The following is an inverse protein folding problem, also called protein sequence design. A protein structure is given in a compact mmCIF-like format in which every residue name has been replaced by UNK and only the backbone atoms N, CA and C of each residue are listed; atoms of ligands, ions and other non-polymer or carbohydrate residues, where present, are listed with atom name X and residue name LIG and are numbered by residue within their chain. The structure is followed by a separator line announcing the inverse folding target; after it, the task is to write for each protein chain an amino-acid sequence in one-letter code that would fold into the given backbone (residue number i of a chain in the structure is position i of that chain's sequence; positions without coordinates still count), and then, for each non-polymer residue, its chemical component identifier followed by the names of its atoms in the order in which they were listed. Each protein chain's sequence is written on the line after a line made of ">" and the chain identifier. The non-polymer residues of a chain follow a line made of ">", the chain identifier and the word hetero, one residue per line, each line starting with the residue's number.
data_IF_013072463649
#
_entry.id   IF_013072463649
#
_cell.length_a   1.000
_cell.length_b   1.000
_cell.length_c   1.000
_cell.angle_alpha   90.00
_cell.angle_beta   90.00
_cell.angle_gamma   90.00
#
_symmetry.space_group_name_H-M   'P 1'
#
loop_
_entity.id
_entity.type
_entity.pdbx_description
1 polymer ?
#
# COMPACT_ATOMS: atom_id res chain seq x y z
N UNK A 1 -13.79 -3.73 32.09
CA UNK A 1 -14.42 -2.36 32.18
C UNK A 1 -14.74 -2.19 30.95
N UNK A 2 -15.82 -1.69 30.71
CA UNK A 2 -16.47 -1.27 29.20
C UNK A 2 -15.92 0.30 29.01
N UNK A 3 -15.34 0.29 28.00
CA UNK A 3 -14.70 1.90 27.01
C UNK A 3 -16.03 2.39 26.72
N UNK A 4 -16.70 3.09 27.24
CA UNK A 4 -18.38 3.33 26.93
C UNK A 4 -18.45 4.98 27.38
N UNK A 5 -17.75 5.87 27.92
CA UNK A 5 -18.22 6.63 28.54
C UNK A 5 -17.31 7.65 28.40
N UNK A 6 -16.85 8.00 27.29
CA UNK A 6 -15.79 9.24 26.72
C UNK A 6 -16.72 9.49 25.33
N UNK A 7 -17.59 10.32 25.60
CA UNK A 7 -17.51 11.47 24.31
C UNK A 7 -19.18 11.69 24.61
N UNK A 8 -19.07 13.04 25.31
CA UNK A 8 -19.92 14.11 25.47
C UNK A 8 -20.02 15.28 27.01
N UNK A 9 -19.56 16.67 26.09
CA UNK A 9 -19.38 17.93 26.89
C UNK A 9 -19.82 18.65 25.49
N UNK A 10 -20.70 19.04 25.81
CA UNK A 10 -21.78 20.03 24.59
C UNK A 10 -20.63 21.23 24.90
N UNK A 11 -19.96 21.85 23.61
CA UNK A 11 -20.12 23.51 23.43
C UNK A 11 -21.29 24.09 22.41
N UNK A 12 -21.86 24.87 22.83
CA UNK A 12 -23.14 26.01 21.91
C UNK A 12 -22.27 26.52 20.79
N UNK A 13 -23.04 26.44 19.91
CA UNK A 13 -22.55 27.48 18.32
C UNK A 13 -22.62 28.36 19.04
N UNK A 14 -21.87 29.88 18.41
CA UNK A 14 -22.20 31.48 18.98
C UNK A 14 -22.62 31.71 17.69
N UNK A 15 -23.47 31.94 16.99
CA UNK A 15 -24.14 32.65 15.49
C UNK A 15 -23.26 34.34 15.50
N UNK A 16 -22.56 34.21 14.28
CA UNK A 16 -21.84 35.21 14.12
C UNK A 16 -22.10 35.68 12.69
N UNK A 17 -22.89 36.83 12.29
CA UNK A 17 -23.43 36.86 11.00
C UNK A 17 -22.35 38.12 10.36
N UNK A 18 -22.56 38.51 8.69
CA UNK A 18 -22.15 39.61 8.40
C UNK A 18 -20.74 39.22 7.71
N UNK A 19 -20.93 38.80 6.00
CA UNK A 19 -21.40 39.82 4.83
C UNK A 19 -19.83 40.19 4.36
N UNK A 20 -19.86 40.09 2.71
CA UNK A 20 -19.25 40.20 1.89
C UNK A 20 -19.14 39.15 0.72
N UNK A 21 -19.84 39.92 -0.37
CA UNK A 21 -20.34 39.78 -1.71
C UNK A 21 -19.20 40.28 -2.56
N UNK A 22 -18.71 39.45 -3.53
CA UNK A 22 -17.65 40.05 -4.22
C UNK A 22 -17.47 39.23 -5.65
N UNK A 23 -18.95 39.57 -6.80
CA UNK A 23 -18.68 38.91 -7.96
C UNK A 23 -17.76 39.30 -8.40
N UNK A 24 -17.02 38.65 -9.54
CA UNK A 24 -15.93 39.27 -10.48
C UNK A 24 -15.94 38.50 -11.59
N UNK A 25 -16.76 38.73 -12.79
CA UNK A 25 -17.09 38.16 -13.73
C UNK A 25 -15.69 37.74 -14.80
N UNK A 26 -15.65 36.53 -15.34
CA UNK A 26 -15.13 36.30 -16.62
C UNK A 26 -14.83 37.57 -17.50
N UNK A 27 -13.18 36.77 -17.91
CA UNK A 27 -12.55 37.30 -19.18
C UNK A 27 -12.01 35.90 -20.31
N UNK A 28 -12.81 35.37 -21.15
CA UNK A 28 -12.34 34.66 -21.98
C UNK A 28 -11.59 35.28 -22.80
N UNK A 29 -10.46 34.49 -23.21
CA UNK A 29 -9.94 35.02 -24.56
C UNK A 29 -9.37 33.86 -25.52
N UNK A 30 -10.28 33.97 -26.33
CA UNK A 30 -10.57 33.12 -27.54
C UNK A 30 -9.22 34.02 -28.47
N UNK A 31 -8.11 33.18 -29.20
CA UNK A 31 -7.32 33.58 -29.89
C UNK A 31 -7.72 32.62 -31.17
N UNK A 32 -8.17 32.85 -32.12
CA UNK A 32 -8.63 32.40 -33.47
C UNK A 32 -7.97 31.60 -34.12
N UNK A 33 -8.84 30.50 -34.62
CA UNK A 33 -8.29 29.16 -35.88
C UNK A 33 -8.31 30.21 -36.90
N UNK A 34 -6.95 29.72 -37.74
CA UNK A 34 -7.00 30.00 -39.34
C UNK A 34 -7.01 28.88 -40.03
N UNK A 35 -7.94 28.70 -40.65
CA UNK A 35 -7.87 27.76 -41.59
C UNK A 35 -7.18 28.02 -42.82
N UNK A 36 -6.24 26.93 -43.67
CA UNK A 36 -5.95 27.12 -44.76
C UNK A 36 -6.65 25.59 -45.03
N UNK A 37 -7.43 25.79 -46.86
CA UNK A 37 -7.65 24.85 -47.37
C UNK A 37 -6.42 24.74 -48.08
N UNK A 38 -6.69 23.65 -49.13
CA UNK A 38 -5.03 23.06 -49.46
C UNK A 38 -5.34 23.67 -51.68
N UNK A 39 -4.15 23.69 -51.34
CA UNK A 39 -3.49 23.84 -53.00
C UNK A 39 -3.26 22.63 -53.32
N UNK A 40 -3.91 22.15 -54.38
CA UNK A 40 -3.33 21.13 -54.79
C UNK A 40 -1.81 21.27 -56.22
N UNK A 41 -1.19 20.58 -56.34
CA UNK A 41 -0.26 20.82 -57.19
C UNK A 41 0.10 19.49 -57.92
N UNK A 42 0.34 18.49 -58.77
CA UNK A 42 0.91 17.50 -59.48
C UNK A 42 2.01 17.31 -59.82
N UNK A 43 2.71 15.97 -60.15
CA UNK A 43 3.96 16.14 -61.13
C UNK A 43 4.77 16.10 -59.71
N UNK A 44 6.47 15.00 -59.48
CA UNK A 44 6.04 14.03 -60.74
C UNK A 44 6.68 12.72 -59.65
N UNK A 45 6.51 11.73 -60.33
CA UNK A 45 7.43 10.64 -59.81
C UNK A 45 8.95 10.96 -60.66
N UNK A 46 9.74 10.10 -59.36
CA UNK A 46 10.99 9.72 -59.27
C UNK A 46 10.75 8.63 -58.52
N UNK A 47 11.39 7.41 -59.29
CA UNK A 47 11.77 6.05 -58.20
C UNK A 47 12.98 6.08 -57.80
N UNK A 48 13.06 6.50 -56.78
CA UNK A 48 14.48 5.69 -56.24
C UNK A 48 14.01 4.52 -55.29
N UNK A 49 14.86 3.24 -55.16
CA UNK A 49 14.68 2.33 -54.96
C UNK A 49 15.69 1.74 -54.16
N UNK A 50 15.65 1.25 -52.66
CA UNK A 50 16.67 0.59 -51.98
C UNK A 50 17.40 1.61 -50.58
N UNK A 51 16.70 1.38 -49.58
CA UNK A 51 16.96 0.61 -48.31
C UNK A 51 15.99 1.02 -47.10
N UNK A 52 14.59 0.39 -46.97
CA UNK A 52 13.67 0.38 -45.79
C UNK A 52 13.82 -1.49 -45.40
N UNK A 53 14.40 -0.93 -44.47
CA UNK A 53 15.17 -2.43 -43.51
C UNK A 53 15.55 -2.37 -42.28
N UNK A 54 14.23 -2.85 -41.45
CA UNK A 54 14.41 -3.13 -39.97
C UNK A 54 13.98 -1.79 -38.93
N UNK A 55 13.68 -0.97 -39.06
CA UNK A 55 13.44 -0.24 -38.17
C UNK A 55 11.94 0.26 -37.41
N UNK A 56 10.77 -0.37 -38.17
CA UNK A 56 9.47 -0.53 -38.18
C UNK A 56 8.67 -1.59 -37.37
N UNK A 57 9.37 -2.35 -37.84
CA UNK A 57 9.02 -3.57 -36.69
C UNK A 57 8.98 -4.28 -35.30
N UNK A 58 10.51 -3.33 -34.55
CA UNK A 58 10.51 -3.12 -33.15
C UNK A 58 9.67 -2.13 -32.97
N UNK A 59 9.67 -1.06 -33.33
CA UNK A 59 8.80 0.33 -32.79
C UNK A 59 7.27 -0.35 -32.64
N UNK A 60 6.88 -1.19 -33.31
CA UNK A 60 5.28 -1.74 -33.60
C UNK A 60 5.01 -2.52 -32.30
N UNK A 61 6.03 -3.57 -32.22
CA UNK A 61 5.95 -4.14 -31.18
C UNK A 61 5.87 -4.02 -29.60
N UNK A 62 6.85 -3.10 -30.00
CA UNK A 62 6.97 -2.30 -28.22
C UNK A 62 6.03 -1.43 -27.92
N UNK A 63 5.26 -0.56 -29.17
CA UNK A 63 3.98 0.13 -28.93
C UNK A 63 2.51 -1.38 -28.84
N UNK A 64 2.95 -2.24 -29.47
CA UNK A 64 1.60 -2.94 -28.51
C UNK A 64 1.62 -3.42 -27.31
N UNK A 65 2.76 -3.92 -26.90
CA UNK A 65 3.08 -3.71 -25.76
C UNK A 65 2.81 -3.17 -24.46
N UNK A 66 3.13 -1.66 -24.77
CA UNK A 66 2.69 -1.23 -23.66
C UNK A 66 1.01 -0.39 -23.78
N UNK A 67 0.57 -0.94 -25.07
CA UNK A 67 -0.94 -0.68 -25.22
C UNK A 67 -1.55 -1.93 -24.12
N UNK A 68 -1.43 -3.24 -24.12
CA UNK A 68 -1.69 -4.24 -22.94
C UNK A 68 -1.63 -3.55 -21.65
N UNK A 69 -0.14 -3.51 -21.18
CA UNK A 69 -0.62 -2.58 -20.33
C UNK A 69 -0.95 -1.75 -19.54
N UNK A 70 -1.08 -0.49 -20.42
CA UNK A 70 -2.17 1.06 -20.29
C UNK A 70 -3.42 0.65 -20.20
N UNK A 71 -3.88 -0.07 -21.04
CA UNK A 71 -4.94 -0.46 -20.99
C UNK A 71 -5.78 -1.75 -19.87
N UNK A 72 -4.89 -2.16 -19.36
CA UNK A 72 -4.91 -3.56 -18.50
C UNK A 72 -5.32 -1.79 -17.14
N UNK A 73 -4.59 -1.69 -17.14
CA UNK A 73 -4.15 -0.27 -15.94
C UNK A 73 -5.47 0.59 -15.56
N UNK A 74 -5.51 1.39 -16.75
CA UNK A 74 -6.52 1.98 -16.87
C UNK A 74 -8.03 0.93 -16.44
N UNK A 75 -8.49 0.27 -16.89
CA UNK A 75 -9.33 -0.96 -16.33
C UNK A 75 -9.43 -0.96 -14.68
N UNK A 76 -8.19 -1.51 -14.39
CA UNK A 76 -7.80 -0.87 -12.79
C UNK A 76 -7.93 0.26 -12.13
N UNK A 77 -8.23 0.68 -12.28
CA UNK A 77 -8.51 2.11 -11.77
C UNK A 77 -9.54 2.06 -10.92
N UNK A 78 -8.80 2.45 -9.63
CA UNK A 78 -9.85 2.03 -8.41
C UNK A 78 -11.53 3.21 -8.45
N UNK A 79 -11.53 3.89 -9.23
CA UNK A 79 -12.53 4.57 -9.49
C UNK A 79 -13.75 3.73 -10.59
N UNK A 80 -13.33 2.70 -11.34
CA UNK A 80 -14.03 1.64 -12.26
C UNK A 80 -14.81 0.94 -11.02
N UNK A 81 -14.81 0.84 -9.68
CA UNK A 81 -15.82 0.60 -8.64
C UNK A 81 -15.29 -1.15 -8.47
N UNK A 82 -14.56 -1.84 -8.76
CA UNK A 82 -14.48 -3.17 -8.89
C UNK A 82 -15.80 -3.85 -9.65
N UNK A 83 -16.16 -3.35 -11.22
CA UNK A 83 -16.73 -3.40 -12.49
C UNK A 83 -16.50 -4.93 -12.54
N UNK A 84 -16.89 -5.75 -12.35
CA UNK A 84 -16.11 -7.47 -12.75
C UNK A 84 -16.01 -7.57 -14.37
N UNK A 85 -16.75 -7.13 -15.40
CA UNK A 85 -16.27 -7.23 -16.45
C UNK A 85 -14.67 -6.33 -17.20
N UNK A 86 -14.32 -5.48 -15.97
CA UNK A 86 -13.17 -4.91 -16.48
C UNK A 86 -12.24 -5.75 -15.56
N UNK A 87 -12.31 -6.23 -14.29
CA UNK A 87 -11.74 -6.96 -13.79
C UNK A 87 -10.97 -8.61 -14.75
N UNK A 88 -11.68 -9.57 -15.18
CA UNK A 88 -11.60 -10.57 -16.32
C UNK A 88 -10.89 -9.98 -17.88
N UNK A 89 -11.41 -8.54 -17.62
CA UNK A 89 -10.30 -8.20 -19.02
C UNK A 89 -8.88 -7.55 -19.33
N UNK A 90 -9.14 -7.29 -18.21
CA UNK A 90 -7.64 -6.75 -17.88
C UNK A 90 -7.03 -7.92 -17.51
N UNK A 91 -6.77 -9.07 -16.66
CA UNK A 91 -6.68 -10.18 -16.13
C UNK A 91 -6.02 -10.88 -17.89
N UNK A 92 -6.81 -10.93 -18.58
CA UNK A 92 -6.93 -11.26 -20.48
C UNK A 92 -5.60 -10.43 -20.88
N UNK A 93 -5.66 -9.14 -20.56
CA UNK A 93 -4.70 -8.22 -21.37
C UNK A 93 -3.36 -8.50 -20.86
N UNK A 94 -3.08 -8.47 -19.64
CA UNK A 94 -2.20 -8.78 -18.60
C UNK A 94 -1.83 -9.78 -19.03
N UNK A 95 -2.12 -11.24 -18.93
CA UNK A 95 -1.86 -12.48 -19.70
C UNK A 95 -1.44 -12.81 -20.94
N UNK A 96 -1.98 -11.59 -21.90
CA UNK A 96 -1.04 -11.35 -23.19
C UNK A 96 -0.39 -10.68 -23.58
N UNK A 97 -0.01 -9.65 -22.82
CA UNK A 97 1.12 -8.93 -22.39
C UNK A 97 2.22 -9.78 -21.42
N UNK A 98 2.17 -10.91 -20.92
CA UNK A 98 3.08 -11.64 -20.26
C UNK A 98 3.42 -12.83 -21.33
N UNK A 99 2.63 -13.26 -21.70
CA UNK A 99 3.01 -14.15 -22.76
C UNK A 99 3.87 -13.50 -24.08
N UNK A 100 3.62 -12.63 -24.78
CA UNK A 100 4.00 -12.19 -25.84
C UNK A 100 5.52 -11.00 -25.58
N UNK A 101 5.34 -10.49 -24.50
CA UNK A 101 5.94 -9.17 -24.28
C UNK A 101 6.77 -9.28 -23.30
N UNK A 102 6.42 -9.92 -21.76
CA UNK A 102 6.69 -10.06 -20.16
C UNK A 102 7.62 -11.02 -20.13
N UNK A 103 8.69 -12.13 -21.47
CA UNK A 103 9.71 -12.75 -20.84
C UNK A 103 8.90 -13.87 -19.83
N UNK A 104 7.79 -13.64 -19.40
CA UNK A 104 7.45 -14.86 -18.60
C UNK A 104 7.26 -16.08 -19.06
N UNK A 105 7.84 -17.03 -18.66
CA UNK A 105 8.28 -18.35 -19.00
C UNK A 105 6.39 -19.27 -18.35
N UNK A 106 5.38 -19.41 -19.07
CA UNK A 106 4.66 -20.03 -18.14
C UNK A 106 4.62 -21.27 -17.79
N UNK A 107 5.46 -22.06 -18.60
CA UNK A 107 6.10 -23.35 -18.50
C UNK A 107 7.12 -24.35 -17.20
N UNK A 108 7.86 -22.45 -16.88
CA UNK A 108 8.78 -23.01 -15.92
C UNK A 108 8.54 -22.23 -14.42
N UNK A 109 8.64 -23.00 -13.27
CA UNK A 109 8.49 -22.21 -12.12
C UNK A 109 8.95 -21.16 -11.47
N UNK A 110 8.78 -19.63 -11.32
CA UNK A 110 9.36 -18.60 -11.41
C UNK A 110 10.33 -18.58 -9.92
N UNK A 111 10.16 -19.73 -9.10
CA UNK A 111 11.44 -20.10 -8.32
C UNK A 111 12.36 -21.16 -8.50
N UNK A 112 13.66 -20.64 -8.67
CA UNK A 112 14.82 -21.90 -8.54
C UNK A 112 14.98 -22.32 -7.09
N UNK A 113 15.24 -23.73 -7.79
CA UNK A 113 15.98 -24.87 -6.54
C UNK A 113 16.73 -24.22 -5.40
N UNK A 114 17.47 -23.13 -6.06
CA UNK A 114 18.44 -22.68 -4.59
C UNK A 114 17.42 -21.43 -3.80
N UNK A 115 16.22 -20.74 -4.26
CA UNK A 115 15.86 -19.85 -3.58
C UNK A 115 15.00 -20.39 -2.99
N UNK A 116 13.96 -21.92 -3.55
CA UNK A 116 13.04 -22.82 -2.52
C UNK A 116 13.47 -22.43 -1.11
N UNK A 117 14.64 -22.81 -0.40
CA UNK A 117 15.16 -23.37 0.75
C UNK A 117 14.38 -22.09 1.70
N UNK A 118 15.16 -20.63 1.11
CA UNK A 118 15.15 -19.47 1.50
C UNK A 118 13.44 -19.19 2.05
N UNK A 119 12.52 -19.01 0.60
CA UNK A 119 11.13 -18.90 0.80
C UNK A 119 10.60 -19.87 1.59
N UNK A 120 10.76 -21.05 1.97
CA UNK A 120 9.98 -21.89 2.81
C UNK A 120 10.19 -21.64 4.13
N UNK A 121 11.47 -21.14 4.68
CA UNK A 121 11.67 -20.85 5.89
C UNK A 121 11.02 -19.47 6.34
N UNK A 122 10.13 -18.57 5.49
CA UNK A 122 9.57 -17.51 5.92
C UNK A 122 7.54 -18.06 5.55
N UNK A 123 7.75 -18.05 4.30
CA UNK A 123 6.67 -18.25 3.60
C UNK A 123 6.10 -19.56 4.03
N UNK A 124 4.48 -19.52 4.36
CA UNK A 124 3.34 -21.03 4.16
C UNK A 124 3.16 -21.17 2.85
N UNK A 125 2.79 -22.74 3.04
CA UNK A 125 2.72 -23.60 1.41
C UNK A 125 2.03 -22.72 0.86
N UNK A 126 0.94 -22.25 1.06
CA UNK A 126 0.07 -21.86 0.68
C UNK A 126 0.17 -20.01 -0.32
N UNK A 127 1.37 -19.11 0.20
CA UNK A 127 1.70 -18.76 0.20
C UNK A 127 2.81 -18.50 -0.92
N UNK A 128 3.68 -19.49 -1.08
CA UNK A 128 4.69 -20.15 -2.06
C UNK A 128 4.06 -20.40 -3.21
N UNK A 129 3.05 -21.27 -3.46
CA UNK A 129 2.30 -21.59 -4.58
C UNK A 129 1.51 -20.05 -4.80
N UNK A 130 0.63 -18.99 -4.06
CA UNK A 130 0.37 -17.81 -4.86
C UNK A 130 1.31 -17.35 -5.52
N UNK A 131 2.46 -17.29 -4.81
CA UNK A 131 3.87 -16.39 -5.38
C UNK A 131 4.71 -17.19 -6.31
N UNK A 132 4.32 -18.24 -6.84
CA UNK A 132 4.90 -19.09 -7.71
C UNK A 132 4.35 -19.40 -9.21
N UNK A 133 3.08 -18.78 -9.09
CA UNK A 133 2.08 -18.66 -10.44
C UNK A 133 2.99 -18.01 -11.21
N UNK A 134 2.60 -18.40 -12.85
CA UNK A 134 3.87 -17.55 -13.88
C UNK A 134 2.00 -16.62 -15.00
N UNK A 135 1.62 -17.02 -14.23
CA UNK A 135 -0.08 -16.04 -14.75
C UNK A 135 -0.60 -15.28 -13.79
N UNK A 136 -1.09 -14.50 -14.34
CA UNK A 136 -2.05 -13.13 -13.87
C UNK A 136 -3.51 -13.89 -13.63
N UNK A 137 -3.91 -13.48 -12.22
CA UNK A 137 -5.33 -13.79 -11.46
C UNK A 137 -5.94 -12.93 -11.33
N UNK A 138 -6.85 -12.95 -11.33
CA UNK A 138 -8.08 -11.51 -10.72
C UNK A 138 -7.67 -11.17 -9.36
N UNK A 139 -7.20 -12.27 -8.01
CA UNK A 139 -6.37 -11.69 -7.46
C UNK A 139 -4.98 -10.78 -7.88
N UNK A 140 -4.77 -10.90 -8.73
CA UNK A 140 -3.19 -10.13 -9.09
C UNK A 140 -3.92 -8.83 -9.41
N UNK A 141 -4.88 -8.65 -10.50
CA UNK A 141 -6.06 -7.44 -10.75
C UNK A 141 -6.61 -6.38 -9.53
N UNK A 142 -7.20 -7.04 -8.63
CA UNK A 142 -7.42 -6.67 -7.58
C UNK A 142 -5.91 -5.81 -6.40
N UNK A 143 -5.07 -6.36 -6.59
CA UNK A 143 -3.85 -6.21 -5.68
C UNK A 143 -3.16 -4.55 -6.40
N UNK A 144 -3.20 -4.96 -7.91
CA UNK A 144 -3.18 -3.99 -8.83
C UNK A 144 -3.80 -2.67 -8.37
N UNK A 145 -5.14 -2.81 -8.64
CA UNK A 145 -5.88 -1.80 -8.21
C UNK A 145 -5.86 -1.08 -6.82
N UNK A 146 -5.28 -1.65 -5.87
CA UNK A 146 -5.49 -1.79 -3.90
C UNK A 146 -3.98 -0.49 -4.32
N UNK A 147 -3.21 -0.83 -5.02
CA UNK A 147 -1.99 -0.29 -4.71
C UNK A 147 -2.31 1.10 -5.76
N UNK A 148 -2.77 1.07 -6.93
CA UNK A 148 -2.84 2.43 -7.66
C UNK A 148 -3.91 3.59 -6.67
N UNK A 149 -4.74 2.83 -5.96
CA UNK A 149 -5.17 3.45 -4.74
C UNK A 149 -4.21 3.72 -3.63
N UNK A 150 -3.91 2.84 -2.98
CA UNK A 150 -2.68 3.16 -2.30
C UNK A 150 -1.76 4.43 -2.47
N UNK A 151 -1.12 4.52 -4.02
CA UNK A 151 -0.53 5.36 -4.59
C UNK A 151 -1.43 7.04 -4.85
N UNK A 152 -2.84 6.72 -4.66
CA UNK A 152 -3.23 7.90 -4.58
C UNK A 152 -3.69 8.64 -3.32
N UNK A 153 -3.50 7.62 -2.30
CA UNK A 153 -3.93 8.05 -0.95
C UNK A 153 -2.14 8.46 -0.41
N UNK A 154 -1.53 8.18 -0.85
CA UNK A 154 0.13 8.29 -0.28
C UNK A 154 0.33 10.09 -0.61
N UNK A 155 0.35 10.18 -1.63
CA UNK A 155 0.57 11.36 -2.34
C UNK A 155 -0.53 12.34 -1.83
N UNK A 156 -1.38 11.94 -1.72
CA UNK A 156 -2.21 12.73 -0.81
C UNK A 156 -2.07 13.26 0.77
N UNK A 157 -1.82 12.32 1.07
CA UNK A 157 -1.54 12.41 2.77
C UNK A 157 0.12 13.09 2.69
N UNK A 158 1.15 13.01 1.89
CA UNK A 158 2.32 13.48 2.79
C UNK A 158 2.33 14.99 1.29
N UNK A 159 1.50 15.50 0.73
CA UNK A 159 1.49 16.96 0.28
C UNK A 159 1.70 17.83 1.34
N UNK A 160 3.19 18.61 0.36
CA UNK A 160 4.16 19.41 1.09
C UNK A 160 4.68 19.00 2.16
N UNK A 161 4.73 18.08 2.52
CA UNK A 161 5.82 17.08 3.75
C UNK A 161 7.28 17.11 2.93
N UNK A 162 8.12 17.55 3.82
CA UNK A 162 9.55 17.87 3.23
C UNK A 162 10.74 16.98 3.54
N UNK A 163 10.66 15.92 4.55
CA UNK A 163 10.95 14.82 5.24
C UNK A 163 10.54 13.63 5.31
N UNK A 164 11.46 12.29 5.12
CA UNK A 164 10.51 11.09 5.76
C UNK A 164 10.08 11.20 6.99
N UNK A 165 10.26 11.18 7.94
CA UNK A 165 9.39 11.60 9.71
C UNK A 165 8.28 11.84 9.07
N UNK A 166 7.84 13.31 8.52
CA UNK A 166 7.03 14.45 8.40
C UNK A 166 6.12 13.31 7.24
N UNK A 167 6.73 12.72 6.51
CA UNK A 167 5.96 12.21 5.48
C UNK A 167 5.05 11.02 6.07
N UNK A 168 5.71 9.86 6.47
CA UNK A 168 5.13 8.65 7.02
C UNK A 168 4.26 9.08 8.57
N UNK A 169 4.62 10.13 8.96
CA UNK A 169 3.48 10.74 10.22
C UNK A 169 2.43 11.14 9.54
N UNK A 170 2.10 12.07 8.79
CA UNK A 170 1.17 12.32 7.83
C UNK A 170 0.53 11.54 7.58
N UNK A 171 0.98 10.77 6.58
CA UNK A 171 -0.05 8.86 5.78
C UNK A 171 -0.09 8.42 6.98
N UNK A 172 0.66 8.29 8.43
CA UNK A 172 -0.06 7.72 9.42
C UNK A 172 -1.10 8.29 9.80
N UNK A 173 -1.59 9.63 10.59
CA UNK A 173 -2.89 10.64 9.91
C UNK A 173 -4.19 10.26 9.29
N UNK A 174 -3.23 10.30 8.08
CA UNK A 174 -4.25 10.32 7.15
C UNK A 174 -5.03 8.97 6.95
N UNK A 175 -4.05 7.67 7.39
CA UNK A 175 -4.84 6.55 7.40
C UNK A 175 -5.81 6.54 8.21
N UNK A 176 -5.53 6.73 9.77
CA UNK A 176 -6.36 6.89 11.37
C UNK A 176 -7.37 7.71 11.18
N UNK A 177 -7.78 8.60 10.34
CA UNK A 177 -8.57 9.92 10.14
C UNK A 177 -9.84 9.20 8.93
N UNK A 178 -9.49 8.39 8.12
CA UNK A 178 -10.21 7.50 7.20
C UNK A 178 -10.75 6.58 7.30
N UNK A 179 -9.70 5.71 8.53
CA UNK A 179 -10.51 4.16 8.98
C UNK A 179 -10.52 4.43 9.98
N UNK A 180 -12.39 4.12 10.73
CA UNK A 180 -12.22 4.28 11.98
C UNK A 180 -12.04 2.48 12.44
N UNK A 181 -12.15 2.79 13.84
CA UNK A 181 -11.71 1.42 14.50
C UNK A 181 -12.96 0.77 14.83
N UNK A 182 -12.86 -0.40 14.52
CA UNK A 182 -13.82 -1.26 14.98
C UNK A 182 -13.29 -1.78 15.99
N UNK A 183 -13.88 -1.97 17.38
CA UNK A 183 -13.69 -1.88 18.61
C UNK A 183 -14.18 -3.26 19.27
N UNK A 184 -15.15 -3.58 18.62
CA UNK A 184 -15.74 -4.91 18.55
C UNK A 184 -15.07 -5.96 17.65
N UNK A 185 -14.75 -6.87 17.81
CA UNK A 185 -13.92 -7.75 17.23
C UNK A 185 -14.97 -9.05 16.71
N UNK A 186 -15.95 -9.01 17.35
CA UNK A 186 -17.25 -9.60 16.46
C UNK A 186 -17.62 -9.55 15.78
N UNK A 187 -17.38 -7.98 15.60
CA UNK A 187 -18.40 -7.30 14.60
C UNK A 187 -17.39 -6.77 13.32
N UNK A 188 -16.05 -7.36 13.37
CA UNK A 188 -14.98 -7.56 12.42
C UNK A 188 -15.32 -8.41 11.53
N UNK A 189 -15.51 -7.93 9.75
CA UNK A 189 -15.67 -8.41 8.52
C UNK A 189 -14.00 -8.63 8.29
N UNK A 190 -13.84 -9.66 7.29
CA UNK A 190 -13.32 -9.69 6.83
C UNK A 190 -13.37 -8.91 5.47
N UNK A 191 -12.48 -7.77 5.51
CA UNK A 191 -12.37 -7.15 4.25
C UNK A 191 -11.28 -7.42 3.36
N UNK A 192 -11.31 -6.69 2.08
CA UNK A 192 -10.14 -6.99 1.54
C UNK A 192 -9.78 -5.07 1.37
N UNK A 193 -8.64 -4.96 1.04
CA UNK A 193 -8.07 -3.60 1.40
C UNK A 193 -9.08 -2.38 0.59
N UNK A 194 -9.40 -2.78 -0.18
CA UNK A 194 -10.51 -1.68 -1.27
C UNK A 194 -11.48 -1.47 -0.61
N UNK A 195 -12.41 -2.90 0.04
CA UNK A 195 -13.52 -2.60 1.15
C UNK A 195 -12.93 -1.79 2.54
N UNK A 196 -11.84 -2.21 2.97
CA UNK A 196 -11.67 -1.28 4.27
C UNK A 196 -11.50 0.48 3.85
N UNK A 197 -10.83 0.66 2.98
CA UNK A 197 -11.13 2.12 2.31
C UNK A 197 -12.06 2.67 1.52
N UNK A 198 -12.74 2.03 1.13
CA UNK A 198 -14.22 2.51 1.02
C UNK A 198 -14.95 2.45 2.31
N UNK A 199 -15.45 1.41 3.02
CA UNK A 199 -15.81 1.34 4.17
C UNK A 199 -15.60 2.40 5.05
N UNK A 200 -14.55 2.88 5.13
CA UNK A 200 -13.65 3.69 6.18
C UNK A 200 -14.01 3.45 7.47
N UNK A 201 -14.15 2.03 7.87
CA UNK A 201 -13.91 1.08 8.67
C UNK A 201 -12.99 -0.13 9.42
N UNK A 202 -12.38 -0.77 9.68
CA UNK A 202 -11.66 -1.98 10.08
C UNK A 202 -10.92 -1.66 11.49
N UNK A 203 -10.75 -3.33 11.33
CA UNK A 203 -9.93 -3.79 12.97
C UNK A 203 -8.63 -2.48 13.16
N UNK A 204 -7.58 -3.31 13.93
CA UNK A 204 -6.65 -2.30 14.42
C UNK A 204 -5.64 -3.10 13.70
N UNK A 205 -5.79 -4.52 13.27
CA UNK A 205 -4.80 -5.24 12.27
C UNK A 205 -5.34 -4.68 10.48
N UNK A 206 -6.32 -4.21 10.49
CA UNK A 206 -6.89 -3.77 9.11
C UNK A 206 -6.08 -2.66 9.00
N UNK A 207 -6.23 -1.57 10.13
CA UNK A 207 -5.66 -0.43 9.99
C UNK A 207 -4.22 -0.11 10.01
N UNK A 208 -3.63 -1.14 10.50
CA UNK A 208 -1.67 -1.02 9.84
C UNK A 208 -1.59 -1.97 8.92
N UNK A 209 -2.36 -2.85 8.40
CA UNK A 209 -2.06 -3.44 7.04
C UNK A 209 -2.32 -1.90 6.01
N UNK A 210 -3.50 -1.40 6.31
CA UNK A 210 -3.58 0.21 5.17
C UNK A 210 -2.37 0.87 5.41
N UNK A 211 -2.02 1.16 6.23
CA UNK A 211 -1.06 2.04 6.29
C UNK A 211 0.32 1.58 6.52
N UNK A 212 0.61 0.38 6.17
CA UNK A 212 1.94 -0.54 5.63
C UNK A 212 2.06 -0.36 4.27
N UNK A 213 0.88 -0.38 3.78
CA UNK A 213 0.43 -0.88 1.85
C UNK A 213 0.58 0.56 1.32
N UNK A 214 0.19 1.83 2.02
CA UNK A 214 0.50 3.09 1.91
C UNK A 214 1.48 3.56 1.69
N UNK A 215 2.87 2.96 2.42
CA UNK A 215 4.03 3.42 2.91
C UNK A 215 5.13 2.31 1.93
N UNK A 216 4.23 1.35 1.56
CA UNK A 216 5.36 0.67 0.49
C UNK A 216 5.07 1.15 -1.03
N UNK A 217 3.90 2.11 -1.11
CA UNK A 217 4.26 2.97 -2.19
C UNK A 217 5.76 3.66 -2.23
N UNK A 218 5.99 4.46 -1.04
CA UNK A 218 7.39 5.23 -0.65
C UNK A 218 8.85 4.02 -1.10
N UNK A 219 8.06 3.14 -0.94
CA UNK A 219 9.49 2.25 -0.72
C UNK A 219 10.37 2.00 0.17
N UNK A 220 9.39 2.44 1.56
CA UNK A 220 9.61 2.05 2.90
C UNK A 220 9.46 1.11 3.65
N UNK A 221 10.45 0.44 4.41
CA UNK A 221 9.87 -0.68 4.55
C UNK A 221 9.33 -0.56 6.43
N UNK A 222 7.92 -1.16 6.51
CA UNK A 222 7.25 -1.27 7.67
C UNK A 222 7.10 -2.90 8.42
N UNK A 223 6.59 -2.74 8.94
CA UNK A 223 6.48 -4.44 10.17
C UNK A 223 5.20 -4.20 11.05
N UNK A 224 4.55 -4.94 11.00
CA UNK A 224 3.62 -5.06 12.93
C UNK A 224 4.48 -6.08 13.84
N UNK A 225 4.78 -5.10 14.92
CA UNK A 225 5.11 -5.51 15.71
C UNK A 225 4.22 -6.07 16.80
N UNK A 226 4.20 -7.57 17.16
CA UNK A 226 3.67 -8.00 17.93
C UNK A 226 4.30 -8.29 19.61
N UNK A 227 3.56 -8.95 20.61
CA UNK A 227 4.07 -9.73 22.06
C UNK A 227 4.24 -10.71 21.15
N UNK A 228 5.31 -11.51 21.51
CA UNK A 228 5.28 -13.15 20.91
C UNK A 228 4.50 -14.26 21.35
N UNK A 229 4.24 -13.74 22.87
CA UNK A 229 2.41 -14.47 22.99
C UNK A 229 1.41 -13.70 22.64
N UNK A 230 0.46 -14.15 21.94
CA UNK A 230 -0.27 -13.24 21.12
C UNK A 230 -1.38 -12.73 21.91
N UNK A 231 -1.97 -11.34 21.82
CA UNK A 231 -2.70 -10.46 23.18
C UNK A 231 -3.31 -9.57 21.77
N UNK A 232 -5.49 -9.70 22.55
CA UNK A 232 -5.76 -8.85 21.80
C UNK A 232 -5.11 -7.07 21.53
N UNK A 233 -5.46 -6.71 20.70
CA UNK A 233 -4.87 -4.90 20.59
C UNK A 233 -3.34 -4.91 20.57
N UNK A 234 -2.63 -5.55 20.92
CA UNK A 234 -0.87 -5.25 21.83
C UNK A 234 -0.56 -5.53 20.03
N UNK A 235 -0.34 -4.70 19.30
CA UNK A 235 -0.05 -4.38 17.71
C UNK A 235 0.68 -3.02 17.83
N UNK A 236 1.84 -2.96 17.14
CA UNK A 236 2.71 -1.82 16.82
C UNK A 236 2.68 -1.47 15.62
N UNK A 237 3.28 -0.65 14.84
CA UNK A 237 3.48 -0.71 12.86
C UNK A 237 4.93 0.03 13.78
N UNK A 238 6.06 -0.84 13.49
CA UNK A 238 7.33 0.19 13.20
C UNK A 238 7.90 0.28 11.81
N UNK A 239 7.74 1.70 11.92
CA UNK A 239 8.33 2.16 10.28
C UNK A 239 10.08 2.09 9.97
N UNK A 240 10.47 1.72 9.11
CA UNK A 240 11.80 1.09 9.14
C UNK A 240 12.88 2.40 8.43
N UNK A 241 13.39 3.63 8.74
CA UNK A 241 13.48 4.82 8.42
C UNK A 241 15.49 4.98 8.97
N UNK A 242 16.02 4.84 8.01
CA UNK A 242 17.58 4.87 7.52
C UNK A 242 17.99 3.95 8.81
N UNK A 243 18.41 4.24 10.29
CA UNK A 243 18.78 3.54 11.20
C UNK A 243 18.07 2.99 11.96
N UNK A 244 16.88 3.67 12.38
CA UNK A 244 15.99 3.88 13.35
C UNK A 244 14.70 3.24 12.83
N UNK A 245 14.00 2.76 14.13
CA UNK A 245 12.48 1.93 13.78
C UNK A 245 11.44 3.13 14.68
N UNK A 246 11.08 3.84 13.97
CA UNK A 246 9.62 4.97 14.24
C UNK A 246 8.04 3.83 14.92
N UNK A 247 7.70 3.84 15.85
CA UNK A 247 6.61 3.79 16.13
C UNK A 247 5.41 4.28 16.22
N UNK A 248 4.48 3.58 15.98
CA UNK A 248 2.72 3.93 15.94
C UNK A 248 1.49 2.97 16.42
N UNK A 249 0.92 3.88 17.05
CA UNK A 249 -0.01 2.70 17.31
C UNK A 249 -1.49 2.61 16.39
N UNK A 250 -2.22 1.96 15.70
CA UNK A 250 -3.01 2.28 15.00
C UNK A 250 -4.17 1.93 15.83
N UNK A 251 -4.16 1.54 17.18
CA UNK A 251 -5.23 1.24 18.43
C UNK A 251 -5.98 2.74 18.26
N UNK A 252 -4.68 3.08 18.86
CA UNK A 252 -5.36 4.53 19.67
C UNK A 252 -5.31 5.80 18.02
N UNK A 253 -4.81 5.40 17.02
CA UNK A 253 -4.37 5.94 16.22
C UNK A 253 -3.68 7.03 16.09
N UNK A 254 -2.91 6.83 16.76
CA UNK A 254 -1.42 8.07 17.08
C UNK A 254 0.24 7.54 16.90
N UNK A 255 0.60 8.30 16.47
CA UNK A 255 2.53 7.91 16.90
C UNK A 255 2.86 7.73 17.96
N UNK A 256 3.48 6.54 18.69
CA UNK A 256 4.13 7.23 20.07
C UNK A 256 4.59 8.11 20.12
N UNK A 257 4.54 8.81 21.17
CA UNK A 257 5.88 10.32 21.25
C UNK A 257 7.03 9.96 21.37
N UNK A 258 8.08 10.66 20.54
CA UNK A 258 9.38 10.81 21.34
C UNK A 258 9.17 12.21 22.40
N UNK A 259 10.08 11.77 23.56
CA UNK A 259 10.35 12.79 24.73
C UNK A 259 9.97 14.33 24.47
N UNK A 260 11.01 14.65 23.33
CA UNK A 260 10.99 16.01 22.67
C UNK A 260 9.78 15.91 21.77
N UNK A 261 8.82 16.72 22.57
CA UNK A 261 7.82 17.44 21.36
C UNK A 261 7.46 18.20 21.54
N UNK A 262 7.61 19.19 20.25
CA UNK A 262 6.94 20.74 20.28
C UNK A 262 5.60 21.31 21.06
N UNK A 263 6.05 22.02 22.29
CA UNK A 263 5.44 22.49 23.37
C UNK A 263 3.72 22.89 23.09
N UNK A 264 3.93 23.42 21.50
CA UNK A 264 1.97 24.15 21.28
C UNK A 264 2.29 23.23 20.18
N UNK A 265 2.78 21.63 20.04
CA UNK A 265 2.28 20.77 19.03
C UNK A 265 0.64 19.98 19.70
N UNK A 266 -0.38 20.20 18.32
CA UNK A 266 -1.73 19.64 18.74
C UNK A 266 -1.36 18.25 18.61
N UNK A 267 -0.75 17.78 17.20
CA UNK A 267 -0.48 16.44 17.17
C UNK A 267 0.93 15.59 17.46
N UNK A 268 1.48 14.55 17.70
CA UNK A 268 2.65 14.53 17.89
C UNK A 268 3.63 14.12 16.12
N UNK A 269 4.24 15.28 16.00
CA UNK A 269 4.85 15.30 14.59
C UNK A 269 6.02 14.46 14.62
N UNK A 270 6.57 14.18 16.00
CA UNK A 270 7.79 13.18 16.12
C UNK A 270 7.50 12.06 16.84
N UNK A 271 7.53 10.71 16.19
CA UNK A 271 7.65 9.62 16.66
C UNK A 271 8.63 8.81 17.18
N UNK A 272 8.58 8.63 18.34
CA UNK A 272 9.80 7.72 19.33
C UNK A 272 10.08 6.13 17.98
N UNK A 273 11.44 6.50 18.06
CA UNK A 273 11.78 5.16 17.69
C UNK A 273 12.13 3.89 18.93
N UNK A 274 12.06 2.92 18.66
CA UNK A 274 12.47 1.41 19.43
C UNK A 274 13.10 1.69 20.37
N UNK A 275 14.47 2.13 19.82
CA UNK A 275 15.05 2.42 20.83
C UNK A 275 15.58 3.24 21.54
N UNK A 276 14.55 4.55 21.62
CA UNK A 276 14.48 5.61 22.28
C UNK A 276 13.47 5.25 23.89
N UNK A 277 12.43 4.26 22.99
CA UNK A 277 11.56 2.89 24.43
C UNK A 277 12.02 2.27 24.83
N UNK A 278 12.96 1.60 24.34
CA UNK A 278 13.21 0.42 24.67
C UNK A 278 14.83 1.18 26.36
N UNK A 279 15.11 2.31 25.42
CA UNK A 279 16.00 3.17 26.78
C UNK A 279 15.28 3.29 28.13
N UNK A 280 13.98 4.18 27.67
CA UNK A 280 13.00 5.06 28.51
C UNK A 280 11.77 4.42 28.51
N UNK A 281 11.66 3.03 29.24
CA UNK A 281 10.59 2.66 29.63
C UNK A 281 9.18 3.66 30.08
N UNK A 282 9.68 5.04 30.76
CA UNK A 282 8.22 5.72 31.00
C UNK A 282 7.85 6.82 29.71
N UNK A 283 8.25 6.36 28.46
CA UNK A 283 7.69 6.64 27.61
C UNK A 283 6.26 6.14 26.96
N UNK A 284 6.32 4.91 27.05
CA UNK A 284 5.12 4.07 26.91
C UNK A 284 4.27 4.40 28.21
N UNK A 285 4.42 4.38 29.46
CA UNK A 285 3.50 4.73 30.66
C UNK A 285 3.21 6.22 30.25
N UNK A 286 3.57 7.09 30.41
CA UNK A 286 3.22 9.06 30.05
C UNK A 286 2.55 8.57 28.88
N UNK A 287 2.44 8.05 28.05
CA UNK A 287 1.51 8.10 26.83
C UNK A 287 0.36 7.21 27.07
N UNK A 288 0.57 5.97 27.47
CA UNK A 288 -0.89 5.26 27.99
C UNK A 288 -1.39 5.23 28.89
N UNK A 289 -0.79 6.17 29.91
CA UNK A 289 -0.92 5.93 31.53
C UNK A 289 -1.62 4.79 32.10
N UNK A 290 -2.57 4.29 32.52
CA UNK A 290 -2.73 3.37 33.13
C UNK A 290 -2.85 1.94 32.33
N UNK A 291 -3.11 2.63 31.35
CA UNK A 291 -3.46 1.77 30.46
C UNK A 291 -1.77 0.90 30.10
N UNK A 292 -0.68 1.46 30.12
CA UNK A 292 0.27 1.05 29.59
C UNK A 292 0.58 -0.42 30.16
N UNK A 293 -0.18 -0.92 30.94
CA UNK A 293 0.25 -2.78 31.26
C UNK A 293 -0.36 -3.88 30.46
N UNK A 294 -1.58 -3.01 29.96
CA UNK A 294 -2.34 -3.73 28.77
C UNK A 294 -2.11 -3.35 26.97
N UNK A 295 -1.54 -2.76 27.05
CA UNK A 295 -0.70 -2.25 25.68
C UNK A 295 0.67 -2.81 25.41
N UNK A 296 1.78 -2.61 25.52
CA UNK A 296 2.89 -2.91 25.48
C UNK A 296 3.75 -2.71 26.97
N UNK A 297 4.72 -3.96 27.45
CA UNK A 297 5.57 -3.75 28.23
C UNK A 297 7.39 -3.71 27.10
N UNK A 298 7.75 -2.70 27.92
CA UNK A 298 9.28 -2.76 27.74
C UNK A 298 10.07 -4.05 26.88
N UNK A 299 9.43 -5.14 27.98
CA UNK A 299 10.38 -6.94 27.93
C UNK A 299 9.39 -7.00 26.48
N UNK A 300 8.17 -6.87 25.88
CA UNK A 300 7.77 -7.24 25.29
C UNK A 300 8.10 -6.78 23.88
N UNK A 301 8.82 -5.51 24.03
CA UNK A 301 9.36 -5.02 22.85
C UNK A 301 11.08 -5.07 22.45
N UNK A 302 11.71 -5.79 23.56
CA UNK A 302 13.39 -6.21 23.16
C UNK A 302 13.37 -7.36 22.42
N UNK A 303 11.83 -8.14 22.54
CA UNK A 303 12.05 -9.23 21.26
C UNK A 303 10.88 -9.77 21.12
N UNK A 304 10.36 -8.76 20.18
CA UNK A 304 8.97 -9.07 19.44
C UNK A 304 9.03 -9.81 18.55
N UNK A 305 7.66 -10.53 18.33
CA UNK A 305 7.14 -10.66 16.65
C UNK A 305 7.04 -10.36 15.90
N UNK A 306 8.08 -10.00 14.79
CA UNK A 306 8.38 -9.16 13.67
C UNK A 306 7.61 -9.73 12.54
N UNK A 307 6.31 -9.00 12.13
CA UNK A 307 5.36 -9.43 10.94
C UNK A 307 5.93 -8.75 9.71
N UNK A 308 6.23 -9.19 8.67
CA UNK A 308 6.34 -8.71 7.36
C UNK A 308 4.83 -9.04 6.94
N UNK A 309 3.96 -7.73 6.75
CA UNK A 309 2.64 -7.69 6.46
C UNK A 309 2.67 -7.40 4.86
N UNK A 310 2.21 -8.20 4.01
CA UNK A 310 2.35 -8.46 2.72
C UNK A 310 1.16 -9.43 1.35
N UNK A 311 0.49 -9.43 1.03
CA UNK A 311 0.32 -9.85 -0.35
C UNK A 311 1.05 -11.13 -0.58
N UNK A 312 0.38 -12.40 -1.44
CA UNK A 312 1.80 -13.36 -1.30
C UNK A 312 2.39 -12.47 -2.93
N UNK A 313 1.91 -12.47 -4.33
CA UNK A 313 1.34 -11.40 -5.36
C UNK A 313 2.70 -10.43 -4.79
N UNK A 314 3.03 -9.90 -3.76
CA UNK A 314 3.79 -8.91 -3.79
C UNK A 314 5.35 -9.24 -3.82
N UNK A 315 5.65 -10.27 -3.87
CA UNK A 315 6.94 -11.09 -4.12
C UNK A 315 7.23 -12.07 -5.34
N UNK A 316 6.11 -11.82 -5.76
CA UNK A 316 6.50 -12.71 -7.57
C UNK A 316 6.72 -12.30 -7.99
N UNK A 317 7.58 -12.98 -9.35
CA UNK A 317 8.59 -12.30 -10.74
C UNK A 317 7.22 -11.77 -11.16
N UNK A 318 6.27 -12.49 -11.45
CA UNK A 318 5.25 -11.81 -12.04
C UNK A 318 4.82 -10.11 -12.13
N UNK A 319 4.60 -10.23 -10.75
CA UNK A 319 4.46 -8.51 -9.99
C UNK A 319 6.26 -7.88 -10.79
N UNK A 320 7.32 -8.30 -10.61
CA UNK A 320 8.79 -7.63 -10.32
C UNK A 320 8.33 -7.32 -11.97
N UNK A 321 8.11 -7.99 -13.14
CA UNK A 321 8.05 -8.17 -14.77
C UNK A 321 6.90 -6.88 -14.90
N UNK A 322 6.14 -6.82 -14.23
CA UNK A 322 4.67 -6.03 -14.24
C UNK A 322 5.67 -4.71 -14.17
N UNK A 323 6.08 -4.02 -12.67
CA UNK A 323 6.50 -3.17 -12.03
C UNK A 323 7.40 -2.59 -13.17
N UNK A 324 8.57 -3.80 -13.57
CA UNK A 324 9.57 -3.04 -14.52
C UNK A 324 8.99 -2.16 -15.86
N UNK A 325 8.27 -3.15 -16.14
CA UNK A 325 7.33 -2.65 -17.62
C UNK A 325 6.22 -1.49 -17.61
N UNK A 326 5.97 -0.99 -16.24
CA UNK A 326 5.05 0.57 -16.20
C UNK A 326 5.86 1.29 -16.82
N UNK A 327 4.64 2.23 -17.53
CA UNK A 327 4.69 3.60 -18.27
C UNK A 327 5.35 4.43 -17.28
N UNK A 328 6.18 5.30 -17.58
CA UNK A 328 6.54 6.64 -16.73
C UNK A 328 5.22 7.38 -15.86
N UNK A 329 4.01 7.18 -16.78
CA UNK A 329 3.04 8.03 -15.94
C UNK A 329 2.30 6.94 -14.66
N UNK A 330 2.39 5.60 -14.89
CA UNK A 330 2.15 4.85 -13.82
C UNK A 330 3.17 4.53 -12.33
N UNK A 331 3.03 5.60 -11.34
CA UNK A 331 4.27 5.59 -10.38
C UNK A 331 3.80 4.62 -9.18
N UNK A 332 3.25 3.46 -9.10
CA UNK A 332 3.06 3.19 -8.02
C UNK A 332 3.82 1.32 -8.33
N UNK A 333 4.18 1.35 -7.09
CA UNK A 333 4.96 -0.05 -6.63
C UNK A 333 3.49 -1.54 -6.58
N UNK A 334 4.52 -2.31 -6.86
CA UNK A 334 4.13 -3.82 -6.99
C UNK A 334 4.60 -4.87 -6.48
N UNK A 335 5.50 -5.07 -7.18
CA UNK A 335 6.87 -5.75 -6.60
C UNK A 335 7.90 -5.09 -4.61
N UNK A 336 7.62 -6.13 -4.28
CA UNK A 336 8.74 -6.32 -2.71
C UNK A 336 10.10 -7.56 -2.74
N UNK A 337 11.13 -7.17 -2.84
CA UNK A 337 12.30 -7.94 -2.55
C UNK A 337 11.74 -8.80 -0.97
N UNK A 338 11.70 -9.91 -0.88
CA UNK A 338 12.29 -10.62 0.62
C UNK A 338 13.45 -10.95 0.89
N UNK A 339 13.95 -11.65 -0.59
CA UNK A 339 15.40 -12.24 -0.32
C UNK A 339 16.42 -10.76 -1.01
N UNK A 340 17.98 -11.20 -0.82
CA UNK A 340 19.09 -10.77 -1.12
C UNK A 340 19.12 -10.69 -2.20
N UNK A 341 19.31 -9.70 -3.26
CA UNK A 341 19.89 -9.99 -4.46
C UNK A 341 21.21 -8.32 -5.23
N UNK A 342 21.38 -9.01 -6.23
CA UNK A 342 23.04 -7.85 -6.15
C UNK A 342 22.59 -6.32 -6.23
N UNK A 343 22.72 -5.41 -5.59
CA UNK A 343 22.49 -4.17 -5.28
C UNK A 343 21.21 -4.21 -4.23
N UNK A 344 20.97 -5.15 -3.26
CA UNK A 344 19.67 -4.74 -2.78
C UNK A 344 19.60 -5.80 -1.50
N UNK A 345 19.53 -5.54 -0.42
CA UNK A 345 19.78 -6.24 0.49
C UNK A 345 18.29 -7.29 0.74
N UNK A 346 17.31 -6.73 0.34
CA UNK A 346 15.99 -7.43 0.55
C UNK A 346 15.27 -7.39 1.92
N UNK A 347 14.34 -7.12 2.48
CA UNK A 347 13.57 -6.78 3.54
C UNK A 347 14.05 -7.67 4.43
N UNK A 348 14.23 -8.77 4.45
CA UNK A 348 14.38 -9.50 5.60
C UNK A 348 16.09 -9.19 6.28
N UNK A 349 17.01 -9.16 5.43
CA UNK A 349 18.30 -9.02 5.59
C UNK A 349 18.27 -7.34 6.14
N UNK A 350 17.72 -6.57 5.76
CA UNK A 350 16.94 -5.30 6.46
C UNK A 350 16.95 -5.33 7.41
N UNK A 351 15.78 -5.74 8.32
CA UNK A 351 15.66 -5.99 9.32
C UNK A 351 16.05 -6.78 10.30
N UNK A 352 17.17 -7.32 9.73
CA UNK A 352 17.94 -8.05 10.61
C UNK A 352 19.62 -7.33 10.69
N UNK A 353 19.62 -6.20 9.87
CA UNK A 353 20.40 -5.10 10.10
C UNK A 353 20.10 -3.71 10.65
N UNK A 354 19.07 -3.24 10.46
CA UNK A 354 18.30 -1.78 10.98
C UNK A 354 18.56 -1.81 12.62
N UNK A 355 18.67 -0.11 12.71
CA UNK A 355 19.36 0.40 14.36
C UNK A 355 20.50 -0.81 14.77
N UNK A 356 21.50 -1.15 13.97
CA UNK A 356 22.52 -1.57 14.38
C UNK A 356 22.07 -3.37 15.51
N UNK A 357 21.05 -4.09 14.42
CA UNK A 357 20.53 -4.72 14.85
C UNK A 357 19.75 -5.04 15.71
N UNK A 358 18.96 -4.26 16.42
CA UNK A 358 17.98 -4.16 16.97
C UNK A 358 17.13 -5.22 17.31
N UNK A 359 16.77 -5.65 15.99
CA UNK A 359 15.82 -6.58 15.55
C UNK A 359 16.10 -8.26 14.99
N UNK A 360 17.60 -8.22 15.62
CA UNK A 360 18.52 -9.32 14.95
C UNK A 360 17.80 -10.65 15.87
N UNK A 361 17.59 -10.61 16.61
CA UNK A 361 17.20 -11.69 17.50
C UNK A 361 15.42 -12.23 17.88
N UNK A 362 14.79 -11.36 17.15
CA UNK A 362 13.59 -11.18 17.40
C UNK A 362 12.82 -12.31 16.26
N UNK A 363 11.91 -12.59 16.52
CA UNK A 363 11.35 -13.63 15.62
C UNK A 363 10.69 -13.02 14.01
N UNK A 364 11.62 -12.71 13.35
CA UNK A 364 11.11 -12.72 11.64
C UNK A 364 9.78 -13.73 11.40
N UNK A 365 8.39 -13.39 11.08
CA UNK A 365 8.03 -13.98 10.20
C UNK A 365 7.26 -13.13 9.23
N UNK A 366 6.59 -14.02 7.96
CA UNK A 366 6.03 -13.05 6.76
C UNK A 366 4.26 -13.71 7.38
N UNK A 367 3.72 -12.55 7.43
CA UNK A 367 2.14 -12.88 8.05
C UNK A 367 1.76 -13.47 6.79
N UNK A 368 0.80 -14.65 7.11
CA UNK A 368 -0.52 -14.81 6.47
C UNK A 368 -2.05 -14.05 6.47
N UNK A 369 -2.13 -13.28 7.41
CA UNK A 369 -3.15 -12.18 7.76
C UNK A 369 -3.38 -11.35 6.06
N UNK A 370 -3.12 -11.00 5.66
CA UNK A 370 -2.95 -10.67 4.63
C UNK A 370 -4.04 -11.60 3.21
N UNK A 371 -3.52 -12.46 3.24
CA UNK A 371 -3.93 -13.19 2.22
C UNK A 371 -5.28 -14.11 2.78
N UNK A 372 -5.10 -14.60 3.98
CA UNK A 372 -6.27 -15.21 4.82
C UNK A 372 -7.58 -14.42 5.01
N UNK A 373 -7.09 -12.83 5.12
CA UNK A 373 -8.53 -12.14 4.79
C UNK A 373 -8.91 -12.02 3.76
N UNK A 374 -8.22 -11.98 2.76
CA UNK A 374 -8.49 -11.47 1.25
C UNK A 374 -9.85 -12.96 0.88
N UNK A 375 -9.00 -14.51 0.75
CA UNK A 375 -9.87 -15.46 1.03
C UNK A 375 -10.73 -15.48 1.61
N UNK A 376 -11.01 -15.24 2.91
CA UNK A 376 -12.11 -14.88 3.71
C UNK A 376 -13.08 -13.99 3.11
N UNK A 377 -12.38 -13.02 2.97
CA UNK A 377 -13.90 -11.74 2.16
C UNK A 377 -14.54 -12.52 0.87
N UNK A 378 -13.56 -12.94 0.16
CA UNK A 378 -14.05 -13.85 -1.09
C UNK A 378 -14.91 -15.15 -1.05
N UNK A 379 -14.71 -15.71 0.33
CA UNK A 379 -15.69 -16.66 0.76
C UNK A 379 -16.72 -16.29 1.69
N UNK A 380 -17.30 -15.06 1.78
CA UNK A 380 -18.26 -14.67 2.18
C UNK A 380 -19.89 -15.01 1.90
N UNK A 381 -20.61 -15.63 2.42
CA UNK A 381 -21.85 -16.07 2.05
C UNK A 381 -23.14 -16.00 2.85
N UNK A 382 -24.42 -16.00 2.44
CA UNK A 382 -25.27 -16.00 3.63
C UNK A 382 -25.53 -14.19 3.75
N UNK A 383 -26.33 -14.04 5.21
CA UNK A 383 -26.17 -12.73 5.82
C UNK A 383 -24.88 -12.02 5.85
N UNK A 384 -23.96 -12.25 5.49
CA UNK A 384 -22.48 -11.55 6.06
C UNK A 384 -22.46 -11.17 4.58
N UNK A 385 -22.85 -11.81 3.66
CA UNK A 385 -22.75 -11.15 2.03
C UNK A 385 -23.88 -10.34 2.27
N UNK A 386 -25.43 -10.06 2.79
CA UNK A 386 -26.12 -9.09 2.45
C UNK A 386 -25.37 -7.95 3.12
N UNK A 387 -24.92 -8.23 4.52
CA UNK A 387 -24.65 -6.51 4.97
C UNK A 387 -23.30 -6.13 4.59
N UNK A 388 -22.34 -6.93 4.18
CA UNK A 388 -21.37 -6.74 3.67
C UNK A 388 -21.69 -5.73 1.66
N UNK A 389 -22.58 -6.00 1.27
CA UNK A 389 -23.67 -5.75 0.16
C UNK A 389 -23.85 -4.69 0.91
N UNK A 390 -25.27 -4.16 1.82
CA UNK A 390 -25.91 -3.38 1.90
C UNK A 390 -24.84 -1.94 2.37
N UNK A 391 -23.47 -2.17 3.03
CA UNK A 391 -22.67 -1.49 3.52
C UNK A 391 -22.18 -1.07 2.10
N UNK A 392 -22.45 -1.82 0.92
CA UNK A 392 -21.14 -1.26 -0.35
C UNK A 392 -22.65 -0.74 -1.55
N UNK A 393 -23.51 -0.41 -0.86
CA UNK A 393 -25.13 0.34 -1.42
C UNK A 393 -25.13 1.69 -1.03
#
# INVERSE_FOLDING_TARGET
>A
MTLSNLIRRHSAPRLGMISGVFCFALLIFISGCKEQTPSSSTANKEKSQGTAGNSSASSQGDHECENYIDNAMSMLEPERLEISSFVGRAVGLLNQWASQCGNLNADASSLTDSQKPFFKKYLGEAQLAKMDLTRFTESDAKFIRDSQLFNGMINAAIEGKSNDVERVTAAFYYCMSNIALNTNQQNVLPLTPYEICILGAGSAEQRAWIYIDMLRQLRLDAVLLKPAKEAPYKLLVGVLLNEDIYLFDPVLGLPIPAKDQPVDAVLIPNPATLAEVLKSPAILKDFYGEEAANRFSTEELKAPQVLITGRSCEWSTRMRHLEDSLSRKQTFVLYRNLEEFKGDPGFISHLQTIGKGILKDAEIKVSEYPDKEIDASEAVTGDLKKRITSLKS
#
